data_IF_349976762289
#
_entry.id   IF_349976762289
#
_cell.length_a   1.000
_cell.length_b   1.000
_cell.length_c   1.000
_cell.angle_alpha   90.00
_cell.angle_beta   90.00
_cell.angle_gamma   90.00
#
_symmetry.space_group_name_H-M   'P 1'
#
loop_
_entity.id
_entity.type
_entity.pdbx_description
1 polymer ?
#
# COMPACT_ATOMS: atom_id res chain seq x y z
N UNK A 1 -11.50 29.83 -16.42
CA UNK A 1 -10.31 28.27 -15.77
C UNK A 1 -9.82 29.28 -14.67
N UNK A 2 -10.20 30.45 -14.21
CA UNK A 2 -9.39 31.01 -12.80
C UNK A 2 -10.03 30.87 -11.44
N UNK A 3 -11.06 29.88 -11.69
CA UNK A 3 -12.06 30.02 -10.36
C UNK A 3 -11.22 29.17 -8.98
N UNK A 4 -10.74 28.26 -9.32
CA UNK A 4 -9.33 27.77 -7.93
C UNK A 4 -8.13 28.30 -7.74
N UNK A 5 -8.02 28.84 -8.34
CA UNK A 5 -6.56 29.69 -8.47
C UNK A 5 -6.39 31.04 -7.93
N UNK A 6 -7.70 31.60 -8.05
CA UNK A 6 -7.91 33.30 -7.51
C UNK A 6 -8.29 33.39 -6.10
N UNK A 7 -7.92 34.19 -5.12
CA UNK A 7 -8.57 34.83 -4.42
C UNK A 7 -9.11 35.55 -4.08
N UNK A 8 -9.69 36.26 -5.54
CA UNK A 8 -10.40 37.18 -6.04
C UNK A 8 -11.74 36.81 -6.02
N UNK A 9 -13.02 38.04 -5.33
CA UNK A 9 -14.31 37.51 -5.12
C UNK A 9 -15.02 36.60 -4.08
N UNK A 10 -16.22 36.36 -4.38
CA UNK A 10 -16.75 35.44 -2.93
C UNK A 10 -17.84 34.37 -3.13
N UNK A 11 -18.35 33.37 -2.45
CA UNK A 11 -18.45 32.60 -2.63
C UNK A 11 -19.52 32.01 -1.81
N UNK A 12 -20.50 31.42 -2.23
CA UNK A 12 -21.81 30.80 -1.11
C UNK A 12 -21.59 29.92 -0.71
N UNK A 13 -22.51 29.76 0.45
CA UNK A 13 -21.95 28.48 1.30
C UNK A 13 -22.02 27.88 0.88
N UNK A 14 -23.52 27.02 -0.12
CA UNK A 14 -22.97 25.28 -0.75
C UNK A 14 -22.19 25.32 -1.84
N UNK A 15 -21.13 26.21 -2.25
CA UNK A 15 -20.08 26.06 -3.00
C UNK A 15 -19.58 25.86 -1.86
N UNK A 16 -18.94 26.47 -0.70
CA UNK A 16 -17.73 26.37 0.39
C UNK A 16 -18.53 24.73 0.89
N UNK A 17 -19.49 24.21 1.49
CA UNK A 17 -19.76 23.24 1.66
C UNK A 17 -18.96 21.66 0.49
N UNK A 18 -19.64 21.90 -0.54
CA UNK A 18 -19.31 21.14 -1.81
C UNK A 18 -17.88 20.99 -1.80
N UNK A 19 -17.49 22.06 -1.75
CA UNK A 19 -15.63 21.98 -2.10
C UNK A 19 -14.92 21.77 -0.95
N UNK A 20 -15.89 22.00 0.80
CA UNK A 20 -15.36 21.28 1.69
C UNK A 20 -15.42 19.67 1.36
N UNK A 21 -16.65 19.47 1.25
CA UNK A 21 -16.83 17.66 1.01
C UNK A 21 -15.67 17.17 -0.07
N UNK A 22 -15.82 18.28 -1.26
CA UNK A 22 -14.57 17.17 -1.78
C UNK A 22 -12.92 17.21 -1.54
N UNK A 23 -12.90 18.30 -1.05
CA UNK A 23 -11.16 18.08 -0.20
C UNK A 23 -11.52 16.99 0.68
N UNK A 24 -12.12 16.83 1.55
CA UNK A 24 -12.49 15.81 2.56
C UNK A 24 -12.45 14.38 1.93
N UNK A 25 -12.67 14.42 0.91
CA UNK A 25 -12.93 12.77 0.21
C UNK A 25 -11.81 12.58 -0.54
N UNK A 26 -11.06 13.92 -1.60
CA UNK A 26 -9.69 13.72 -1.49
C UNK A 26 -8.65 13.23 -0.94
N UNK A 27 -8.85 13.89 0.28
CA UNK A 27 -7.56 14.08 1.76
C UNK A 27 -7.76 12.42 2.12
N UNK A 28 -9.28 11.64 2.37
CA UNK A 28 -9.35 10.83 2.71
C UNK A 28 -8.97 9.20 1.99
N UNK A 29 -9.37 9.74 0.69
CA UNK A 29 -9.46 8.50 -0.52
C UNK A 29 -7.56 7.32 -0.68
N UNK A 30 -6.59 8.36 -0.34
CA UNK A 30 -5.55 7.60 -0.43
C UNK A 30 -5.26 6.75 0.94
N UNK A 31 -5.55 7.68 1.98
CA UNK A 31 -5.53 7.11 3.10
C UNK A 31 -6.10 5.63 3.56
N UNK A 32 -7.60 5.45 2.71
CA UNK A 32 -8.27 4.28 2.74
C UNK A 32 -7.28 3.31 1.83
N UNK A 33 -7.07 3.86 0.47
CA UNK A 33 -6.73 3.28 -0.30
C UNK A 33 -5.43 2.10 0.23
N UNK A 34 -4.50 2.92 0.67
CA UNK A 34 -3.63 2.18 1.28
C UNK A 34 -3.54 1.71 3.01
N UNK A 35 -4.93 1.96 3.64
CA UNK A 35 -5.07 1.03 4.32
C UNK A 35 -5.65 -0.32 4.20
N UNK A 36 -6.79 -0.20 2.92
CA UNK A 36 -7.19 -1.26 2.20
C UNK A 36 -6.18 -2.40 1.21
N UNK A 37 -4.85 -1.17 0.99
CA UNK A 37 -3.83 -2.12 0.24
C UNK A 37 -2.50 -3.32 1.16
N UNK A 38 -2.81 -2.67 2.84
CA UNK A 38 -2.05 -3.57 3.75
C UNK A 38 -2.78 -4.34 4.24
N UNK A 39 -3.49 -4.25 4.32
CA UNK A 39 -4.65 -5.37 4.71
C UNK A 39 -4.67 -6.58 3.87
N UNK A 40 -4.78 -6.21 2.30
CA UNK A 40 -4.95 -7.19 1.69
C UNK A 40 -3.16 -7.95 1.29
N UNK A 41 -2.38 -7.18 0.99
CA UNK A 41 -0.64 -8.14 1.51
C UNK A 41 -0.88 -8.87 2.37
N UNK A 42 -1.08 -8.31 3.87
CA UNK A 42 -1.28 -9.48 5.33
C UNK A 42 -1.53 -10.10 5.24
N UNK A 43 -3.36 -10.49 4.43
CA UNK A 43 -4.06 -11.27 4.33
C UNK A 43 -3.27 -12.16 3.31
N UNK A 44 -2.84 -12.33 2.10
CA UNK A 44 -1.90 -12.91 1.13
C UNK A 44 -1.13 -14.06 2.15
N UNK A 45 -0.10 -12.66 2.67
CA UNK A 45 1.23 -13.21 3.12
C UNK A 45 1.03 -14.57 4.26
N UNK A 46 -0.23 -14.52 5.10
CA UNK A 46 -0.75 -15.67 5.50
C UNK A 46 -1.19 -16.69 5.02
N UNK A 47 -2.14 -16.40 4.19
CA UNK A 47 -2.78 -17.72 3.30
C UNK A 47 -1.33 -18.69 2.60
N UNK A 48 -0.01 -18.08 2.34
CA UNK A 48 0.69 -18.84 2.25
C UNK A 48 1.74 -19.06 2.92
N UNK A 49 1.71 -18.58 4.33
CA UNK A 49 2.20 -19.05 5.29
C UNK A 49 1.88 -20.25 5.86
N UNK A 50 0.25 -20.76 6.00
CA UNK A 50 -0.38 -21.57 6.31
C UNK A 50 -0.57 -22.83 5.71
N UNK A 51 -0.52 -22.70 4.00
CA UNK A 51 -0.18 -23.45 3.07
C UNK A 51 1.05 -24.27 3.29
N UNK A 52 1.98 -23.69 3.16
CA UNK A 52 3.45 -23.76 3.96
C UNK A 52 3.59 -24.69 4.85
N UNK A 53 3.31 -24.25 5.76
CA UNK A 53 3.13 -24.92 7.14
C UNK A 53 2.27 -26.49 7.30
N UNK A 54 1.14 -26.27 6.16
CA UNK A 54 0.57 -27.72 5.91
C UNK A 54 1.69 -28.37 5.20
N UNK A 55 2.26 -28.16 4.12
CA UNK A 55 2.73 -29.10 3.21
C UNK A 55 4.25 -29.58 4.01
N UNK A 56 4.56 -29.14 4.87
CA UNK A 56 5.90 -29.61 5.99
C UNK A 56 5.09 -30.43 6.85
N UNK A 57 4.25 -30.54 7.20
CA UNK A 57 3.55 -31.44 8.62
C UNK A 57 3.87 -33.06 8.07
N UNK A 58 3.53 -33.41 6.65
CA UNK A 58 3.28 -34.41 6.42
C UNK A 58 4.55 -35.41 6.49
N UNK A 59 5.40 -34.72 5.90
CA UNK A 59 7.10 -34.66 5.85
C UNK A 59 7.98 -35.15 7.39
N UNK A 60 7.34 -34.58 7.99
CA UNK A 60 7.70 -34.25 9.62
C UNK A 60 7.47 -35.68 10.37
N UNK A 61 6.13 -35.89 10.35
CA UNK A 61 5.45 -37.35 10.88
C UNK A 61 6.64 -38.78 10.30
N UNK A 62 6.91 -38.52 8.75
CA UNK A 62 7.78 -39.74 8.38
C UNK A 62 9.09 -39.50 8.69
N UNK A 63 9.81 -38.50 8.53
CA UNK A 63 11.12 -38.61 9.67
C UNK A 63 11.28 -38.56 10.95
N UNK A 64 10.09 -38.15 11.46
CA UNK A 64 10.06 -38.37 13.18
C UNK A 64 9.87 -40.35 12.98
N UNK A 65 8.73 -40.92 12.17
CA UNK A 65 8.66 -42.78 12.41
C UNK A 65 9.96 -42.83 11.58
N UNK A 66 10.52 -42.82 10.61
CA UNK A 66 11.98 -43.10 10.43
C UNK A 66 12.94 -42.83 11.52
N UNK A 67 12.82 -42.43 12.37
CA UNK A 67 14.42 -41.88 13.73
C UNK A 67 14.04 -43.02 14.64
N UNK A 68 12.94 -43.57 14.30
CA UNK A 68 12.12 -44.48 15.89
C UNK A 68 13.32 -46.11 15.72
N UNK A 69 14.36 -45.87 16.86
CA UNK A 69 15.20 -47.10 17.02
C UNK A 69 14.94 -48.38 16.61
N UNK A 70 15.54 -49.04 15.47
CA UNK A 70 15.43 -50.38 15.11
C UNK A 70 16.32 -50.96 16.78
N UNK A 71 15.33 -52.28 16.66
CA UNK A 71 15.49 -53.04 18.06
C UNK A 71 17.24 -53.67 17.57
N UNK A 72 18.14 -53.81 17.80
CA UNK A 72 18.91 -54.72 17.62
C UNK A 72 18.98 -56.09 17.29
N UNK A 73 19.05 -57.25 15.96
CA UNK A 73 18.83 -57.68 16.34
C UNK A 73 20.60 -58.95 16.25
N UNK A 74 20.16 -59.66 17.15
CA UNK A 74 22.09 -60.07 17.59
C UNK A 74 22.91 -61.25 16.76
N UNK A 75 23.79 -60.44 17.09
CA UNK A 75 24.86 -61.35 15.30
C UNK A 75 24.54 -63.05 15.76
N UNK A 76 25.71 -63.94 14.52
CA UNK A 76 25.68 -65.11 14.34
C UNK A 76 26.78 -65.31 13.18
N UNK A 77 28.35 -64.94 13.80
CA UNK A 77 29.26 -64.86 13.24
C UNK A 77 28.98 -66.44 11.94
N UNK A 78 29.89 -65.93 10.98
CA UNK A 78 30.78 -67.25 10.33
C UNK A 78 31.94 -67.39 9.93
N UNK A 79 32.59 -67.88 10.18
CA UNK A 79 34.13 -68.41 10.51
C UNK A 79 34.83 -68.48 9.02
N UNK A 80 36.28 -68.47 8.84
CA UNK A 80 37.17 -68.22 7.64
C UNK A 80 37.23 -69.15 6.87
N UNK A 81 37.05 -68.51 5.03
CA UNK A 81 37.95 -69.68 4.50
C UNK A 81 38.92 -69.04 3.34
N UNK A 82 40.06 -68.96 3.39
CA UNK A 82 41.11 -68.16 2.06
C UNK A 82 40.61 -68.90 0.54
N UNK A 83 40.67 -68.28 -0.24
CA UNK A 83 41.81 -68.48 -1.15
C UNK A 83 42.23 -67.76 -2.42
N UNK A 84 43.73 -67.60 -3.36
CA UNK A 84 43.95 -66.44 -3.84
C UNK A 84 43.16 -66.53 -5.12
N UNK A 85 43.24 -66.03 -5.84
CA UNK A 85 44.20 -65.40 -7.16
C UNK A 85 43.59 -64.36 -8.07
N UNK A 86 44.41 -63.16 -8.26
CA UNK A 86 44.77 -62.63 -9.24
C UNK A 86 43.68 -62.28 -10.44
N UNK A 87 43.30 -60.90 -10.20
CA UNK A 87 43.58 -60.14 -11.71
C UNK A 87 43.08 -60.25 -12.91
N UNK A 88 41.76 -59.99 -13.30
CA UNK A 88 41.36 -59.27 -14.59
C UNK A 88 40.41 -58.27 -14.76
N UNK A 89 40.27 -57.36 -15.12
CA UNK A 89 39.68 -56.23 -15.36
C UNK A 89 39.73 -55.37 -17.03
N UNK A 90 39.16 -54.38 -17.43
CA UNK A 90 37.56 -54.61 -17.51
C UNK A 90 37.05 -55.04 -19.17
N UNK A 91 35.62 -55.11 -19.13
CA UNK A 91 34.90 -54.45 -20.31
C UNK A 91 33.90 -54.74 -21.13
N UNK A 92 32.82 -53.56 -20.69
CA UNK A 92 31.55 -53.66 -21.57
C UNK A 92 30.28 -54.37 -21.75
N UNK A 93 29.29 -53.47 -21.57
CA UNK A 93 27.80 -53.77 -22.09
C UNK A 93 26.77 -54.10 -20.38
N UNK A 94 26.03 -53.61 -20.06
CA UNK A 94 25.09 -53.38 -21.11
C UNK A 94 24.06 -52.23 -20.18
N UNK A 95 23.00 -51.12 -21.39
CA UNK A 95 22.46 -50.56 -21.27
C UNK A 95 21.25 -50.96 -20.22
N UNK A 96 21.35 -49.59 -19.37
CA UNK A 96 19.70 -49.74 -18.61
C UNK A 96 19.34 -48.46 -18.26
N UNK A 97 17.94 -47.95 -19.18
CA UNK A 97 17.50 -46.62 -19.03
C UNK A 97 17.62 -46.16 -17.52
N UNK A 98 17.85 -44.76 -17.49
CA UNK A 98 17.26 -44.06 -16.70
C UNK A 98 16.69 -42.60 -17.36
N UNK A 99 15.37 -42.62 -16.93
CA UNK A 99 14.62 -41.68 -17.61
C UNK A 99 15.39 -40.29 -17.44
N UNK A 100 14.88 -40.09 -18.73
CA UNK A 100 14.62 -38.34 -19.31
C UNK A 100 13.41 -37.18 -17.92
N UNK A 101 14.27 -37.40 -16.73
CA UNK A 101 13.36 -36.49 -15.97
C UNK A 101 13.65 -35.04 -16.26
N UNK A 102 12.78 -34.56 -17.52
CA UNK A 102 13.05 -33.14 -17.43
C UNK A 102 13.09 -32.14 -15.89
N UNK A 103 13.83 -32.36 -15.47
CA UNK A 103 14.18 -31.20 -14.52
C UNK A 103 14.07 -29.86 -15.22
N UNK A 104 13.02 -29.30 -15.66
CA UNK A 104 12.07 -27.95 -15.67
C UNK A 104 13.07 -27.04 -14.54
N UNK A 105 14.00 -26.75 -14.50
CA UNK A 105 14.43 -25.79 -13.38
C UNK A 105 13.21 -24.67 -13.08
N UNK A 106 12.78 -25.46 -12.22
CA UNK A 106 11.55 -24.26 -11.33
C UNK A 106 11.79 -23.18 -11.12
N UNK A 107 11.10 -22.70 -12.16
CA UNK A 107 10.82 -21.20 -12.90
C UNK A 107 11.33 -19.88 -12.10
N UNK A 108 13.00 -19.89 -11.69
CA UNK A 108 13.33 -18.97 -10.39
C UNK A 108 12.25 -17.99 -10.13
N UNK A 109 11.73 -18.34 -9.04
CA UNK A 109 11.47 -17.19 -8.11
C UNK A 109 11.69 -16.12 -8.69
N UNK A 110 11.58 -15.23 -9.39
CA UNK A 110 12.33 -14.01 -10.12
C UNK A 110 11.78 -13.06 -8.21
N UNK A 111 12.39 -12.38 -7.78
CA UNK A 111 12.19 -11.61 -6.63
C UNK A 111 11.78 -10.47 -7.41
N UNK A 112 9.95 -10.24 -6.44
CA UNK A 112 9.02 -9.37 -7.08
C UNK A 112 10.21 -8.25 -6.78
N UNK A 113 10.52 -7.44 -8.45
CA UNK A 113 11.61 -6.62 -8.03
C UNK A 113 11.23 -5.32 -7.30
N UNK A 114 11.34 -4.78 -6.10
CA UNK A 114 11.25 -3.67 -5.64
C UNK A 114 10.87 -2.39 -6.53
N UNK A 115 9.75 -2.50 -6.79
CA UNK A 115 9.03 -0.77 -7.99
C UNK A 115 10.39 -0.12 -7.63
N UNK A 116 10.96 0.20 -8.69
CA UNK A 116 12.42 0.60 -8.70
C UNK A 116 12.49 1.74 -8.18
N UNK A 117 13.40 2.15 -7.14
CA UNK A 117 13.60 3.20 -6.51
C UNK A 117 13.14 5.15 -6.61
N UNK A 118 13.85 5.03 -8.09
CA UNK A 118 13.06 5.76 -9.09
C UNK A 118 11.74 6.07 -9.45
N UNK A 119 11.02 5.18 -9.79
CA UNK A 119 9.51 4.77 -9.96
C UNK A 119 9.02 5.46 -8.43
N UNK A 120 9.41 4.87 -7.41
CA UNK A 120 8.48 4.74 -6.19
C UNK A 120 8.77 6.19 -5.38
N UNK A 121 10.17 7.34 -5.71
CA UNK A 121 10.37 8.65 -5.18
C UNK A 121 9.64 9.28 -6.26
N UNK A 122 9.21 9.18 -7.65
CA UNK A 122 8.29 9.80 -8.40
C UNK A 122 6.77 9.79 -7.99
N UNK A 123 6.16 8.43 -8.00
CA UNK A 123 5.56 8.59 -7.31
C UNK A 123 4.94 8.99 -6.41
N UNK A 124 5.89 9.03 -4.94
CA UNK A 124 5.77 9.74 -4.40
C UNK A 124 5.76 11.36 -4.11
N UNK A 125 6.58 11.41 -5.31
CA UNK A 125 6.88 13.40 -5.47
C UNK A 125 5.61 13.82 -6.21
N UNK A 126 4.76 13.08 -7.11
CA UNK A 126 3.78 13.52 -7.84
C UNK A 126 2.59 13.82 -6.73
N UNK A 127 2.90 12.71 -5.56
CA UNK A 127 1.87 12.68 -4.63
C UNK A 127 2.15 14.14 -3.97
N UNK A 128 3.27 14.48 -3.54
CA UNK A 128 3.10 15.94 -2.81
C UNK A 128 2.75 16.93 -3.67
N UNK A 129 3.33 16.79 -5.10
CA UNK A 129 2.78 18.26 -5.91
C UNK A 129 0.93 18.17 -5.60
N UNK A 130 1.00 17.12 -5.98
CA UNK A 130 -1.04 16.69 -6.00
C UNK A 130 -1.67 17.50 -4.68
N UNK A 131 -0.98 17.04 -3.48
CA UNK A 131 -1.16 17.82 -2.21
C UNK A 131 -1.37 18.84 -2.20
N UNK A 132 -0.08 19.57 -2.52
CA UNK A 132 0.32 20.97 -2.53
C UNK A 132 -0.80 21.62 -3.40
N UNK A 133 -1.19 21.50 -4.27
CA UNK A 133 -2.26 21.70 -5.70
C UNK A 133 -3.41 21.95 -4.60
N UNK A 134 -3.62 20.68 -3.87
CA UNK A 134 -5.12 20.42 -3.05
C UNK A 134 -4.98 21.66 -2.20
N UNK A 135 -4.30 21.35 -1.12
CA UNK A 135 -4.08 22.21 -0.25
C UNK A 135 -4.35 24.03 -0.76
N UNK A 136 -3.64 24.63 -1.39
CA UNK A 136 -3.59 26.08 -2.34
C UNK A 136 -4.96 25.89 -2.77
N UNK A 137 -5.76 25.22 -3.29
CA UNK A 137 -7.10 25.32 -3.90
C UNK A 137 -7.96 25.21 -2.73
N UNK A 138 -7.99 24.14 -1.50
CA UNK A 138 -8.79 24.01 0.06
C UNK A 138 -8.43 25.96 0.32
N UNK A 139 -7.34 26.50 0.61
CA UNK A 139 -7.00 27.93 1.14
C UNK A 139 -8.04 28.73 0.26
N UNK A 140 -7.55 29.30 -0.85
CA UNK A 140 -8.29 30.00 -1.62
C UNK A 140 -9.61 30.22 -1.70
N UNK A 141 -10.23 29.22 -1.57
CA UNK A 141 -11.59 28.71 -1.13
C UNK A 141 -12.36 29.45 0.27
N UNK A 142 -11.32 29.00 0.99
CA UNK A 142 -11.95 29.38 2.54
C UNK A 142 -11.65 31.22 2.31
N UNK A 143 -10.58 31.45 1.72
CA UNK A 143 -10.16 33.08 1.73
C UNK A 143 -11.48 33.42 0.84
N UNK A 144 -11.70 32.98 0.11
CA UNK A 144 -12.99 33.44 -0.62
C UNK A 144 -14.30 33.15 0.46
N UNK A 145 -14.48 32.93 0.78
CA UNK A 145 -15.48 32.54 2.07
C UNK A 145 -15.28 33.70 3.44
N UNK A 146 -14.25 34.14 3.79
CA UNK A 146 -13.85 35.18 4.58
C UNK A 146 -14.23 36.71 4.09
N UNK A 147 -13.90 36.32 2.84
CA UNK A 147 -14.44 37.52 1.47
C UNK A 147 -15.99 37.75 1.75
N UNK A 148 -16.52 36.93 1.62
CA UNK A 148 -18.02 36.87 1.42
C UNK A 148 -18.45 37.47 3.04
N UNK A 149 -17.97 37.52 4.00
CA UNK A 149 -18.34 38.30 5.29
C UNK A 149 -17.25 39.65 5.29
N UNK A 150 -16.70 40.43 4.56
CA UNK A 150 -16.39 41.57 4.48
C UNK A 150 -15.14 41.90 5.09
N UNK A 151 -14.45 40.07 5.30
CA UNK A 151 -13.13 39.89 6.30
C UNK A 151 -11.66 39.94 5.50
N UNK A 152 -10.68 39.92 5.96
CA UNK A 152 -9.35 39.50 4.99
C UNK A 152 -9.12 38.45 5.35
N UNK A 153 -8.42 37.72 4.33
CA UNK A 153 -8.41 36.38 3.75
C UNK A 153 -7.53 35.93 5.05
N UNK A 154 -6.71 36.52 5.60
CA UNK A 154 -6.09 36.63 6.47
C UNK A 154 -6.11 35.91 7.95
N UNK A 155 -7.40 35.90 7.99
CA UNK A 155 -8.18 34.85 9.12
C UNK A 155 -8.13 33.41 9.29
N UNK A 156 -8.00 33.20 7.27
CA UNK A 156 -7.64 31.42 7.06
C UNK A 156 -6.03 31.04 8.06
N UNK A 157 -5.52 32.14 8.74
CA UNK A 157 -4.11 31.94 9.56
C UNK A 157 -4.57 31.41 10.70
N UNK A 158 -5.70 31.73 11.49
CA UNK A 158 -6.52 31.28 12.30
C UNK A 158 -6.75 29.90 12.64
N UNK A 159 -6.90 28.72 11.78
CA UNK A 159 -6.34 27.67 11.65
C UNK A 159 -5.91 27.19 12.50
N UNK A 160 -4.79 27.49 12.19
CA UNK A 160 -3.33 26.82 13.54
C UNK A 160 -3.17 26.90 14.65
N UNK A 161 -4.54 27.20 15.24
CA UNK A 161 -4.69 27.79 16.55
C UNK A 161 -5.38 26.59 17.15
N UNK A 162 -5.91 25.79 16.61
CA UNK A 162 -6.98 24.85 17.01
C UNK A 162 -7.94 25.27 17.36
N UNK A 163 -8.75 26.42 18.39
CA UNK A 163 -9.85 27.15 18.84
C UNK A 163 -10.23 27.57 17.45
N UNK A 164 -9.13 28.45 16.61
CA UNK A 164 -9.67 29.31 15.72
C UNK A 164 -10.00 28.25 14.39
N UNK A 165 -9.86 26.79 14.14
CA UNK A 165 -10.31 26.30 13.21
C UNK A 165 -11.93 26.00 13.56
N UNK A 166 -12.41 25.74 15.22
CA UNK A 166 -13.33 26.16 15.24
C UNK A 166 -14.21 26.89 14.80
N UNK A 167 -13.85 27.66 14.82
CA UNK A 167 -14.61 29.50 14.57
C UNK A 167 -14.85 29.44 13.21
N UNK A 168 -13.64 28.90 12.49
CA UNK A 168 -14.00 28.72 10.86
C UNK A 168 -15.11 27.97 10.40
N UNK A 169 -15.37 26.58 11.01
CA UNK A 169 -16.19 25.60 10.65
C UNK A 169 -17.49 26.63 10.50
N UNK A 170 -17.65 27.29 12.02
CA UNK A 170 -18.77 27.45 12.28
C UNK A 170 -19.13 28.79 11.33
N UNK A 171 -17.95 30.03 11.69
CA UNK A 171 -18.31 31.29 10.68
C UNK A 171 -18.72 31.23 9.10
N UNK A 172 -17.17 30.01 8.60
CA UNK A 172 -17.65 30.03 7.42
C UNK A 172 -17.87 28.74 6.76
N UNK A 173 -18.75 28.10 7.54
CA UNK A 173 -19.62 26.67 7.43
C UNK A 173 -21.06 27.19 7.20
N UNK A 174 -21.84 28.05 8.52
CA UNK A 174 -23.06 28.31 8.90
C UNK A 174 -23.35 29.40 8.56
N UNK A 175 -22.53 30.56 9.19
CA UNK A 175 -23.40 32.01 8.97
C UNK A 175 -22.85 32.90 7.33
N UNK A 176 -24.14 33.46 7.55
CA UNK A 176 -24.41 34.16 5.96
C UNK A 176 -23.28 35.07 5.86
N UNK A 177 -23.05 35.45 4.52
CA UNK A 177 -22.18 36.66 4.07
C UNK A 177 -23.26 37.56 4.25
N UNK A 178 -22.03 38.33 3.79
CA UNK A 178 -22.94 40.14 3.88
C UNK A 178 -23.54 40.34 2.67
N UNK A 179 -24.88 40.63 3.00
CA UNK A 179 -26.18 40.92 1.48
C UNK A 179 -25.71 42.47 0.60
N UNK A 180 -25.70 42.03 -0.70
CA UNK A 180 -25.50 43.67 -1.74
C UNK A 180 -23.86 43.31 -1.74
N UNK A 181 -23.29 43.97 -2.75
CA UNK A 181 -21.93 44.09 -2.97
C UNK A 181 -20.70 44.40 -1.87
N UNK A 182 -20.06 44.18 -1.85
CA UNK A 182 -18.56 44.35 -0.88
C UNK A 182 -17.23 44.38 -1.52
N UNK A 183 -16.37 45.21 -0.92
CA UNK A 183 -14.95 45.36 -0.80
C UNK A 183 -14.39 44.16 -2.14
N UNK A 184 -15.00 42.81 -2.07
CA UNK A 184 -14.32 41.95 -2.37
C UNK A 184 -15.38 41.45 -4.20
N UNK A 185 -16.17 42.40 -4.86
CA UNK A 185 -17.35 41.92 -5.45
C UNK A 185 -18.76 41.74 -5.17
N UNK A 186 -19.17 41.76 -5.75
CA UNK A 186 -20.86 41.17 -5.72
C UNK A 186 -21.47 40.37 -5.10
N UNK A 187 -22.61 40.56 -4.65
CA UNK A 187 -22.79 39.12 -3.85
C UNK A 187 -23.49 37.80 -4.62
N UNK A 188 -22.59 36.30 -4.69
CA UNK A 188 -22.63 35.54 -4.87
C UNK A 188 -24.16 35.06 -5.52
N UNK A 189 -25.36 35.63 -4.43
CA UNK A 189 -26.49 34.51 -4.26
C UNK A 189 -27.57 35.35 -5.01
N UNK A 190 -27.05 36.97 -5.40
CA UNK A 190 -28.17 37.65 -5.92
C UNK A 190 -27.30 39.17 -6.63
N UNK A 191 -26.00 38.81 -7.97
CA UNK A 191 -25.39 39.58 -8.73
C UNK A 191 -26.49 40.18 -9.72
N UNK A 192 -26.84 41.39 -9.18
CA UNK A 192 -27.03 42.46 -9.74
C UNK A 192 -26.65 42.97 -10.86
#
# INVERSE_FOLDING_TARGET
MGFLFSAKGRITRKQYWLSFLLYTGLMIAPLIFLGAGKGYTDYMGRSQKSQAESMLEPSMLVAEEAAAPVEETPSMEPDAASTDDEALAPESMESTEEAVVMEEPMTSLEPVTPVSGMAALATTGLFFVFLIALIYSAIVVQIKRWHDQNLTGWLWLINFTGIGSLVTFVMCGFLRGTVGPNKYGPDPRDPA
#
